data_IF_886206877391
#
_entry.id   IF_886206877391
#
_cell.length_a   1.000
_cell.length_b   1.000
_cell.length_c   1.000
_cell.angle_alpha   90.00
_cell.angle_beta   90.00
_cell.angle_gamma   90.00
#
_symmetry.space_group_name_H-M   'P 1'
#
loop_
_entity.id
_entity.type
_entity.pdbx_description
1 polymer ?
#
# COMPACT_ATOMS: atom_id res chain seq x y z
N UNK A 1 50.00 46.78 1.52
CA UNK A 1 49.13 46.01 1.72
C UNK A 1 48.34 46.95 1.01
N UNK A 2 47.04 45.89 -0.23
CA UNK A 2 46.00 46.91 -1.16
C UNK A 2 45.23 45.84 -0.68
N UNK A 3 43.98 47.44 -0.30
CA UNK A 3 42.49 46.74 0.21
C UNK A 3 41.99 46.32 -0.87
N UNK A 4 40.80 45.53 -1.17
CA UNK A 4 39.87 45.16 -1.83
C UNK A 4 38.63 46.65 -1.91
N UNK A 5 38.12 46.85 -3.11
CA UNK A 5 37.36 46.84 -3.51
C UNK A 5 35.92 46.44 -4.53
N UNK A 6 34.52 46.32 -3.85
CA UNK A 6 33.68 45.44 -4.08
C UNK A 6 33.19 45.52 -5.59
N UNK A 7 32.45 44.95 -6.38
CA UNK A 7 31.63 44.44 -7.61
C UNK A 7 31.95 43.25 -8.42
N UNK A 8 30.84 42.61 -8.68
CA UNK A 8 29.60 42.87 -8.26
C UNK A 8 28.77 40.68 -9.22
N UNK A 9 27.82 40.46 -8.61
CA UNK A 9 27.08 39.79 -8.93
C UNK A 9 27.13 38.49 -10.17
N UNK A 10 27.14 37.47 -9.70
CA UNK A 10 26.07 36.62 -10.32
C UNK A 10 25.06 35.76 -9.21
N UNK A 11 24.05 35.82 -9.78
CA UNK A 11 23.11 34.86 -9.05
C UNK A 11 23.09 33.92 -9.57
N UNK A 12 22.59 32.72 -8.55
CA UNK A 12 22.17 32.13 -8.78
C UNK A 12 21.33 31.26 -7.03
N UNK A 13 20.13 31.42 -6.91
CA UNK A 13 19.85 31.17 -5.75
C UNK A 13 18.97 29.81 -6.08
N UNK A 14 19.94 28.53 -5.75
CA UNK A 14 19.90 27.65 -5.99
C UNK A 14 18.94 26.91 -4.92
N UNK A 15 17.53 26.89 -4.85
CA UNK A 15 16.62 26.52 -4.09
C UNK A 15 17.15 25.63 -3.38
N UNK A 16 16.65 26.19 -1.91
CA UNK A 16 16.63 25.43 -0.78
C UNK A 16 15.42 23.94 -1.08
N UNK A 17 16.38 22.90 -1.15
CA UNK A 17 15.25 21.95 -0.49
C UNK A 17 15.32 21.76 0.20
N UNK A 18 14.13 22.38 1.24
CA UNK A 18 14.20 22.25 2.52
C UNK A 18 14.27 20.55 2.94
N UNK A 19 15.71 19.95 3.30
CA UNK A 19 15.68 18.89 4.20
C UNK A 19 14.70 18.82 4.76
N UNK A 20 13.63 18.07 4.47
CA UNK A 20 12.53 17.73 5.94
C UNK A 20 12.38 17.22 7.18
N UNK A 21 12.11 18.37 8.20
CA UNK A 21 12.88 17.66 9.63
C UNK A 21 13.12 16.24 9.95
N UNK A 22 13.58 15.48 10.75
CA UNK A 22 13.31 14.20 10.76
C UNK A 22 12.04 14.00 11.80
N UNK A 23 12.04 14.73 12.33
CA UNK A 23 9.98 15.02 13.29
C UNK A 23 9.53 14.98 12.46
N UNK A 24 9.47 15.98 11.24
CA UNK A 24 8.26 16.11 10.63
C UNK A 24 7.96 15.16 9.74
N UNK A 25 8.97 14.14 9.16
CA UNK A 25 8.52 12.93 8.72
C UNK A 25 7.64 12.20 9.19
N UNK A 26 8.42 11.86 10.74
CA UNK A 26 8.31 10.92 11.60
C UNK A 26 6.47 11.38 11.73
N UNK A 27 6.08 12.80 12.00
CA UNK A 27 4.01 13.23 12.13
C UNK A 27 3.80 12.75 10.64
N UNK A 28 4.16 12.88 9.88
CA UNK A 28 3.84 12.22 8.41
C UNK A 28 3.45 11.14 8.11
N UNK A 29 4.51 10.31 8.76
CA UNK A 29 4.10 9.09 8.94
C UNK A 29 3.19 8.49 9.57
N UNK A 30 3.00 9.02 10.81
CA UNK A 30 2.02 8.93 11.74
C UNK A 30 0.76 9.11 11.58
N UNK A 31 0.73 10.33 10.96
CA UNK A 31 -0.63 10.95 10.49
C UNK A 31 -1.34 10.19 9.11
N UNK A 32 -0.28 9.70 8.44
CA UNK A 32 -0.62 8.30 7.32
C UNK A 32 -1.07 7.05 7.64
N UNK A 33 -0.07 6.91 9.01
CA UNK A 33 -1.09 5.44 9.39
C UNK A 33 -2.26 5.54 9.81
N UNK A 34 -2.31 6.89 10.66
CA UNK A 34 -3.60 6.66 11.78
C UNK A 34 -4.95 7.17 10.54
N UNK A 35 -4.42 7.98 9.58
CA UNK A 35 -5.64 8.26 8.08
C UNK A 35 -6.03 6.97 7.75
N UNK A 36 -5.08 6.20 7.42
CA UNK A 36 -5.15 4.56 6.90
C UNK A 36 -6.14 4.07 7.33
N UNK A 37 -5.49 3.55 9.24
CA UNK A 37 -6.20 2.83 10.04
C UNK A 37 -8.28 3.10 10.34
N UNK A 38 -7.90 4.70 10.33
CA UNK A 38 -9.74 4.88 10.47
C UNK A 38 -10.25 4.49 9.05
N UNK A 39 -9.66 4.43 7.50
CA UNK A 39 -10.66 4.00 6.29
C UNK A 39 -10.45 2.46 6.32
N UNK A 40 -9.55 1.69 6.95
CA UNK A 40 -9.49 0.36 6.90
C UNK A 40 -10.41 0.01 7.90
N UNK A 41 -11.09 0.70 8.95
CA UNK A 41 -11.75 0.45 10.43
C UNK A 41 -13.40 0.46 9.97
N UNK A 42 -12.93 1.61 9.03
CA UNK A 42 -14.55 1.72 8.38
C UNK A 42 -15.08 0.77 7.55
N UNK A 43 -13.91 0.17 6.42
CA UNK A 43 -14.18 -0.58 5.45
C UNK A 43 -14.69 -1.84 5.74
N UNK A 44 -13.72 -2.19 6.94
CA UNK A 44 -14.41 -3.78 7.77
C UNK A 44 -15.50 -3.75 8.13
N UNK A 45 -16.08 -2.60 8.96
CA UNK A 45 -17.62 -2.50 9.44
C UNK A 45 -18.08 -2.63 8.39
N UNK A 46 -18.20 -1.82 7.12
CA UNK A 46 -19.34 -2.30 6.03
C UNK A 46 -19.25 -3.10 4.93
N UNK A 47 -17.74 -4.06 4.94
CA UNK A 47 -17.82 -5.49 4.43
C UNK A 47 -18.38 -6.54 5.36
N UNK A 48 -18.68 -6.27 6.55
CA UNK A 48 -19.01 -7.45 7.75
C UNK A 48 -20.09 -6.80 8.18
N UNK A 49 -20.77 -5.77 7.70
CA UNK A 49 -22.36 -6.02 7.90
C UNK A 49 -23.39 -6.19 6.52
N UNK A 50 -22.94 -5.43 5.20
CA UNK A 50 -23.59 -5.96 4.28
C UNK A 50 -23.13 -6.95 3.61
N UNK A 51 -21.55 -7.79 3.55
CA UNK A 51 -21.61 -8.71 2.85
C UNK A 51 -21.10 -9.94 3.75
N UNK A 52 -21.19 -10.22 4.76
CA UNK A 52 -20.34 -10.58 5.60
C UNK A 52 -19.10 -11.29 5.62
N UNK A 53 -18.03 -10.46 4.71
CA UNK A 53 -16.92 -10.68 4.49
C UNK A 53 -15.80 -9.77 5.12
N UNK A 54 -14.39 -10.26 4.84
CA UNK A 54 -13.33 -9.56 5.54
C UNK A 54 -13.07 -8.47 4.83
N UNK A 55 -11.60 -7.37 4.78
CA UNK A 55 -11.27 -7.11 3.57
C UNK A 55 -10.05 -7.38 3.29
N UNK A 56 -9.15 -8.57 3.80
CA UNK A 56 -8.40 -9.65 2.90
C UNK A 56 -9.26 -10.72 1.86
N UNK A 57 -10.61 -10.86 2.30
CA UNK A 57 -11.16 -11.81 1.30
C UNK A 57 -11.67 -11.09 0.16
N UNK A 58 -11.88 -9.69 0.29
CA UNK A 58 -12.53 -8.36 -0.95
C UNK A 58 -11.61 -8.54 -1.57
N UNK A 59 -10.04 -8.10 -1.05
CA UNK A 59 -9.18 -7.93 -1.62
C UNK A 59 -8.85 -8.63 -2.73
N UNK A 60 -8.40 -10.48 -2.21
CA UNK A 60 -8.28 -11.33 -3.07
C UNK A 60 -9.21 -11.61 -4.05
N UNK A 61 -10.32 -11.37 -3.92
CA UNK A 61 -11.63 -11.60 -5.08
C UNK A 61 -11.31 -10.21 -6.10
N UNK A 62 -11.32 -8.75 -5.34
CA UNK A 62 -10.53 -7.90 -6.72
C UNK A 62 -9.19 -8.38 -7.24
N UNK A 63 -8.22 -8.83 -6.79
CA UNK A 63 -6.90 -8.92 -7.40
C UNK A 63 -7.73 -10.13 -8.43
N UNK A 64 -7.58 -11.14 -8.25
CA UNK A 64 -8.89 -11.94 -8.87
C UNK A 64 -9.39 -11.71 -10.07
N UNK A 65 -10.76 -11.08 -9.83
CA UNK A 65 -11.62 -10.03 -10.62
C UNK A 65 -10.61 -9.39 -11.82
N UNK A 66 -9.94 -8.64 -11.20
CA UNK A 66 -8.96 -8.06 -12.46
C UNK A 66 -8.16 -8.53 -12.76
N UNK A 67 -7.79 -9.86 -12.48
CA UNK A 67 -6.80 -10.50 -13.39
C UNK A 67 -7.41 -11.35 -14.79
N UNK A 68 -6.66 -11.14 -15.92
CA UNK A 68 -7.12 -11.94 -17.26
C UNK A 68 -6.73 -12.93 -16.98
N UNK A 69 -6.32 -13.88 -16.32
CA UNK A 69 -5.60 -15.24 -16.19
C UNK A 69 -5.72 -15.39 -14.44
N UNK A 70 -6.11 -16.85 -14.59
CA UNK A 70 -6.05 -17.29 -13.07
C UNK A 70 -4.26 -17.16 -12.57
N UNK A 71 -4.20 -16.35 -11.33
CA UNK A 71 -3.20 -16.15 -10.79
C UNK A 71 -2.50 -17.18 -9.81
N UNK A 72 -1.39 -17.30 -9.67
CA UNK A 72 -0.43 -18.47 -8.54
C UNK A 72 -0.64 -17.84 -7.45
N UNK A 73 -0.46 -18.39 -6.34
CA UNK A 73 -0.13 -18.04 -4.51
C UNK A 73 1.27 -17.03 -4.70
N UNK A 74 2.04 -17.10 -5.41
CA UNK A 74 3.18 -15.96 -5.34
C UNK A 74 2.50 -14.63 -6.32
N UNK A 75 2.24 -14.76 -7.32
CA UNK A 75 1.66 -13.51 -8.02
C UNK A 75 0.29 -12.94 -6.87
N UNK A 76 -0.52 -13.58 -6.63
CA UNK A 76 -1.30 -13.39 -5.65
C UNK A 76 -1.06 -12.60 -4.45
N UNK A 77 0.38 -13.01 -3.62
CA UNK A 77 0.49 -12.23 -2.31
C UNK A 77 1.51 -11.39 -2.69
N UNK A 78 2.15 -11.01 -3.97
CA UNK A 78 2.68 -9.96 -4.29
C UNK A 78 1.31 -8.75 -4.79
N UNK A 79 0.68 -9.16 -5.44
CA UNK A 79 -0.65 -8.12 -5.59
C UNK A 79 -0.97 -7.30 -4.00
N UNK A 80 -1.24 -8.58 -3.33
CA UNK A 80 -1.93 -7.96 -2.43
C UNK A 80 -1.20 -7.47 -0.69
N UNK A 81 -0.04 -7.37 -1.50
CA UNK A 81 1.63 -6.72 -0.87
C UNK A 81 1.63 -8.07 0.99
N UNK A 82 1.56 -8.80 0.78
CA UNK A 82 1.31 -9.64 2.20
C UNK A 82 2.17 -10.97 2.11
N UNK A 83 2.45 -11.78 2.90
CA UNK A 83 3.34 -12.72 2.86
C UNK A 83 2.83 -14.34 2.48
N UNK A 84 3.10 -14.78 1.89
CA UNK A 84 2.95 -16.28 1.13
C UNK A 84 1.91 -17.04 2.36
N UNK A 85 2.46 -17.32 3.71
CA UNK A 85 1.59 -17.65 4.64
C UNK A 85 0.16 -17.08 5.10
N UNK A 86 0.58 -15.75 5.15
CA UNK A 86 -1.39 -14.95 5.02
C UNK A 86 -2.37 -15.37 3.96
N UNK A 87 -1.54 -15.63 2.75
CA UNK A 87 -2.62 -15.61 1.53
C UNK A 87 -2.95 -16.96 1.54
N UNK A 88 -2.00 -18.41 1.80
CA UNK A 88 -2.21 -19.65 1.72
C UNK A 88 -3.41 -20.16 2.77
N UNK A 89 -3.40 -19.44 3.71
CA UNK A 89 -4.43 -20.00 4.87
C UNK A 89 -5.71 -19.44 4.09
N UNK A 90 -6.23 -18.25 3.98
CA UNK A 90 -6.78 -17.48 3.59
C UNK A 90 -7.58 -18.29 2.19
N UNK A 91 -6.78 -18.55 1.20
CA UNK A 91 -7.21 -19.04 -0.02
C UNK A 91 -7.37 -20.55 0.53
N UNK A 92 -6.89 -21.68 0.81
CA UNK A 92 -7.44 -22.51 1.37
C UNK A 92 -9.11 -22.23 2.18
N UNK A 93 -9.13 -21.55 3.24
CA UNK A 93 -10.29 -21.17 3.60
C UNK A 93 -11.64 -20.60 2.50
N UNK A 94 -11.37 -19.69 1.70
CA UNK A 94 -12.09 -19.29 0.69
C UNK A 94 -12.54 -20.33 -0.42
N UNK A 95 -11.76 -21.59 -0.70
CA UNK A 95 -11.62 -22.55 -1.29
C UNK A 95 -13.04 -23.40 -0.73
N UNK A 96 -12.83 -23.38 0.76
CA UNK A 96 -13.72 -24.27 1.27
C UNK A 96 -14.84 -23.55 1.72
N UNK A 97 -14.90 -22.44 1.98
CA UNK A 97 -16.62 -21.63 1.49
C UNK A 97 -17.17 -21.80 0.02
N UNK A 98 -16.43 -22.27 -0.59
CA UNK A 98 -16.94 -22.26 -2.05
C UNK A 98 -16.34 -20.78 -2.72
N UNK A 99 -15.79 -19.56 -2.27
CA UNK A 99 -15.77 -18.42 -3.06
C UNK A 99 -14.79 -18.73 -4.25
N UNK A 100 -14.20 -19.33 -3.97
CA UNK A 100 -12.86 -19.50 -5.43
C UNK A 100 -12.60 -21.17 -5.25
N UNK A 101 -12.16 -21.38 -6.65
CA UNK A 101 -11.91 -22.55 -6.91
C UNK A 101 -10.06 -23.05 -7.84
N UNK A 102 -9.43 -23.14 -7.39
CA UNK A 102 -8.18 -24.24 -7.95
C UNK A 102 -8.46 -24.52 -10.03
N UNK A 103 -7.77 -23.94 -10.63
CA UNK A 103 -7.82 -24.15 -11.29
C UNK A 103 -6.28 -25.19 -12.31
N UNK A 104 -7.03 -26.09 -12.71
CA UNK A 104 -5.45 -26.60 -13.21
C UNK A 104 -4.83 -26.23 -14.51
N UNK A 105 -3.57 -25.78 -14.31
CA UNK A 105 -2.61 -25.26 -15.42
C UNK A 105 -2.69 -26.35 -16.29
N UNK A 106 -3.43 -25.88 -17.46
CA UNK A 106 -2.79 -26.93 -18.76
C UNK A 106 -2.07 -26.38 -19.44
#
# INVERSE_FOLDING_TARGET
>A
MKNCSNSASSSTSASSRSQLDKKQLIRLWLGLLKNTGEIERYLRTQLQKNFASTLPQFDLLAALDHAEKPLSKTELSQQMMVSNGNVTWLVNRMVSEGLITHVLST
#
